data_IF_696097897554
#
_entry.id   IF_696097897554
#
_cell.length_a   1.000
_cell.length_b   1.000
_cell.length_c   1.000
_cell.angle_alpha   90.00
_cell.angle_beta   90.00
_cell.angle_gamma   90.00
#
_symmetry.space_group_name_H-M   'P 1'
#
loop_
_entity.id
_entity.type
_entity.pdbx_description
1 polymer ?
#
# COMPACT_ATOMS: atom_id res chain seq x y z
N UNK A 1 -29.69 53.15 4.00
CA UNK A 1 -27.97 52.57 3.63
C UNK A 1 -27.88 51.77 4.79
N UNK A 2 -28.19 50.26 5.08
CA UNK A 2 -27.83 49.52 6.27
C UNK A 2 -28.03 48.04 5.94
N UNK A 3 -27.02 47.77 4.77
CA UNK A 3 -27.22 46.15 5.04
C UNK A 3 -26.12 45.29 3.87
N UNK A 4 -25.30 46.23 3.00
CA UNK A 4 -24.42 45.36 2.33
C UNK A 4 -23.17 45.40 3.46
N UNK A 5 -22.53 45.17 3.89
CA UNK A 5 -21.77 44.89 5.06
C UNK A 5 -21.85 43.95 5.76
N UNK A 6 -23.20 43.44 6.16
CA UNK A 6 -23.40 41.77 6.58
C UNK A 6 -23.14 40.58 5.55
N UNK A 7 -23.47 41.19 4.35
CA UNK A 7 -23.20 39.91 3.61
C UNK A 7 -21.94 39.21 3.14
N UNK A 8 -20.85 40.70 3.46
CA UNK A 8 -19.71 40.33 3.23
C UNK A 8 -18.68 39.29 3.83
N UNK A 9 -19.18 39.41 5.61
CA UNK A 9 -18.60 38.75 6.94
C UNK A 9 -18.78 37.41 6.82
N UNK A 10 -19.73 36.95 6.10
CA UNK A 10 -20.42 35.38 6.39
C UNK A 10 -19.50 34.79 5.07
N UNK A 11 -18.90 35.50 3.88
CA UNK A 11 -18.21 34.68 2.81
C UNK A 11 -16.99 34.09 3.47
N UNK A 12 -16.00 34.87 4.10
CA UNK A 12 -15.34 34.55 4.74
C UNK A 12 -14.89 33.79 5.70
N UNK A 13 -15.92 33.68 6.51
CA UNK A 13 -15.70 32.16 7.67
C UNK A 13 -16.00 30.99 6.74
N UNK A 14 -16.22 30.80 5.78
CA UNK A 14 -16.31 29.94 5.11
C UNK A 14 -15.57 29.17 4.12
N UNK A 15 -14.33 29.89 3.84
CA UNK A 15 -13.07 29.86 2.94
C UNK A 15 -12.26 29.26 3.79
N UNK A 16 -11.87 29.42 5.37
CA UNK A 16 -11.16 29.20 6.57
C UNK A 16 -11.53 27.86 6.69
N UNK A 17 -12.80 27.35 6.57
CA UNK A 17 -12.82 25.94 7.09
C UNK A 17 -12.11 24.49 6.12
N UNK A 18 -12.20 25.34 5.03
CA UNK A 18 -11.14 24.10 4.04
C UNK A 18 -9.92 23.63 4.27
N UNK A 19 -9.11 24.68 5.16
CA UNK A 19 -7.61 24.60 5.02
C UNK A 19 -7.07 23.45 6.06
N UNK A 20 -8.12 23.12 7.42
CA UNK A 20 -8.14 22.34 8.69
C UNK A 20 -8.57 21.35 8.38
N UNK A 21 -8.48 20.64 6.82
CA UNK A 21 -8.02 19.23 6.25
C UNK A 21 -6.69 18.95 7.43
N UNK A 22 -6.72 18.43 8.46
CA UNK A 22 -5.79 18.19 9.43
C UNK A 22 -5.28 17.13 8.81
N UNK A 23 -3.84 17.25 8.40
CA UNK A 23 -2.54 16.66 7.95
C UNK A 23 -2.77 15.52 9.60
N UNK A 24 -2.97 13.82 8.31
CA UNK A 24 -3.15 12.94 9.44
C UNK A 24 -1.75 12.61 10.11
N UNK A 25 -1.68 12.84 11.21
CA UNK A 25 -0.35 12.62 12.69
C UNK A 25 -0.17 11.36 12.35
N UNK A 26 0.31 11.30 11.53
CA UNK A 26 1.00 9.61 11.72
C UNK A 26 2.52 9.59 12.86
N UNK A 27 2.10 10.11 13.82
CA UNK A 27 2.98 10.48 14.87
C UNK A 27 2.70 9.97 16.39
N UNK A 28 3.19 8.42 16.36
CA UNK A 28 2.84 7.68 17.57
C UNK A 28 3.75 5.90 17.39
N UNK A 29 3.50 5.41 18.46
CA UNK A 29 3.64 3.91 18.44
C UNK A 29 2.13 3.17 18.74
N UNK A 30 1.78 2.08 17.31
CA UNK A 30 0.72 1.51 17.33
C UNK A 30 1.18 0.10 17.94
N UNK A 31 0.95 -0.12 19.21
CA UNK A 31 0.86 -1.45 20.00
C UNK A 31 0.10 -2.59 19.72
N UNK A 32 0.17 -3.34 18.92
CA UNK A 32 -0.49 -4.74 18.69
C UNK A 32 -0.20 -5.80 19.60
N UNK A 33 -1.39 -6.15 19.82
CA UNK A 33 -1.08 -7.70 20.46
C UNK A 33 -0.54 -8.96 19.77
N UNK A 34 0.33 -9.63 19.88
CA UNK A 34 0.26 -10.62 19.07
C UNK A 34 0.16 -12.06 20.08
N UNK A 35 -0.43 -13.04 19.46
CA UNK A 35 -0.18 -14.00 20.47
C UNK A 35 0.96 -15.14 20.41
N UNK A 36 1.52 -14.94 19.23
CA UNK A 36 2.57 -15.77 19.06
C UNK A 36 2.98 -14.80 17.85
N UNK A 37 4.96 -15.30 18.00
CA UNK A 37 5.73 -13.88 18.05
C UNK A 37 6.59 -13.98 16.18
N UNK A 38 5.94 -14.27 15.29
CA UNK A 38 6.48 -14.70 13.69
C UNK A 38 7.28 -15.82 14.00
N UNK A 39 7.90 -16.44 12.83
CA UNK A 39 8.78 -17.12 12.70
C UNK A 39 9.84 -17.41 11.84
N UNK A 40 9.90 -16.46 11.36
CA UNK A 40 10.60 -16.35 9.82
C UNK A 40 10.43 -14.53 9.65
N UNK A 41 11.35 -13.74 8.74
CA UNK A 41 11.55 -12.56 8.17
C UNK A 41 11.36 -12.91 6.53
N UNK A 42 11.79 -14.36 6.29
CA UNK A 42 11.42 -14.80 5.20
C UNK A 42 10.38 -14.79 4.44
N UNK A 43 9.39 -14.30 3.79
CA UNK A 43 8.63 -14.50 3.08
C UNK A 43 7.91 -15.80 2.66
N UNK A 44 9.10 -16.40 1.75
CA UNK A 44 9.49 -17.65 1.08
C UNK A 44 9.29 -18.96 1.78
N UNK A 45 9.58 -18.54 3.16
CA UNK A 45 9.67 -19.92 3.87
C UNK A 45 8.52 -20.16 5.15
N UNK A 46 7.80 -19.05 4.89
CA UNK A 46 6.60 -18.80 6.07
C UNK A 46 5.08 -19.43 5.12
N UNK A 47 4.50 -20.36 6.18
CA UNK A 47 3.51 -20.92 5.50
C UNK A 47 2.24 -20.25 7.03
N UNK A 48 2.54 -19.25 7.72
CA UNK A 48 2.06 -18.84 8.82
C UNK A 48 1.19 -17.56 8.32
N UNK A 49 0.17 -17.78 9.10
CA UNK A 49 -0.56 -16.06 8.63
C UNK A 49 -0.54 -14.85 9.70
N UNK A 50 -0.10 -15.17 10.88
CA UNK A 50 0.75 -14.55 11.25
C UNK A 50 2.21 -13.43 11.31
N UNK A 51 2.60 -14.49 10.39
CA UNK A 51 3.88 -13.71 9.89
C UNK A 51 3.68 -13.02 8.35
N UNK A 52 2.00 -13.15 8.15
CA UNK A 52 1.43 -12.31 7.08
C UNK A 52 1.10 -10.50 7.69
N UNK A 53 1.19 -10.63 9.22
CA UNK A 53 0.86 -9.60 9.65
C UNK A 53 2.23 -8.78 9.73
N UNK A 54 3.46 -9.06 9.73
CA UNK A 54 4.71 -8.44 9.91
C UNK A 54 4.85 -8.22 8.07
N UNK A 55 4.50 -9.38 7.56
CA UNK A 55 4.99 -9.11 5.78
C UNK A 55 4.34 -7.58 5.37
N UNK A 56 3.28 -7.73 5.68
CA UNK A 56 2.26 -6.63 5.67
C UNK A 56 2.84 -4.84 5.92
N UNK A 57 3.74 -5.04 6.76
CA UNK A 57 4.18 -3.78 7.60
C UNK A 57 5.82 -3.39 6.53
N UNK A 58 6.30 -4.65 6.21
CA UNK A 58 7.81 -4.33 5.69
C UNK A 58 8.08 -4.87 4.16
N UNK A 59 7.07 -5.67 3.43
CA UNK A 59 7.25 -5.55 2.39
C UNK A 59 6.02 -4.91 1.42
N UNK A 60 6.09 -5.16 -0.40
CA UNK A 60 4.97 -4.77 -0.78
C UNK A 60 4.97 -6.06 -2.04
N UNK A 61 4.02 -5.96 -2.53
CA UNK A 61 3.04 -6.80 -3.77
C UNK A 61 2.80 -6.15 -4.76
N UNK A 62 2.79 -6.99 -5.91
CA UNK A 62 2.24 -6.59 -6.99
C UNK A 62 1.02 -6.01 -6.97
N UNK A 63 0.29 -6.74 -6.41
CA UNK A 63 -1.15 -6.09 -6.76
C UNK A 63 -1.93 -6.89 -5.30
N UNK A 64 -2.35 -5.95 -4.76
CA UNK A 64 -3.46 -5.90 -3.88
C UNK A 64 -4.80 -6.06 -3.46
N UNK A 65 -5.23 -6.63 -2.39
CA UNK A 65 -6.44 -6.78 -2.60
C UNK A 65 -7.14 -5.62 -1.54
N UNK A 66 -8.34 -4.76 -2.19
CA UNK A 66 -9.19 -3.76 -1.04
C UNK A 66 -9.51 -3.87 -0.06
N UNK A 67 -10.07 -3.06 0.98
CA UNK A 67 -10.32 -3.36 2.05
C UNK A 67 -11.43 -4.43 2.12
N UNK A 68 -12.34 -4.10 1.38
CA UNK A 68 -13.72 -5.03 1.32
C UNK A 68 -13.09 -6.94 0.89
N UNK A 69 -12.00 -7.08 0.86
CA UNK A 69 -11.83 -8.24 0.20
C UNK A 69 -12.15 -8.83 -1.44
N UNK A 70 -12.75 -7.67 -2.16
CA UNK A 70 -13.43 -7.97 -3.45
C UNK A 70 -13.22 -7.73 -4.35
N UNK A 71 -11.93 -6.82 -4.50
CA UNK A 71 -11.08 -6.56 -5.96
C UNK A 71 -9.97 -6.34 -5.53
N UNK A 72 -8.87 -6.48 -6.70
CA UNK A 72 -7.51 -6.07 -7.25
C UNK A 72 -7.37 -4.82 -7.03
N UNK A 73 -6.18 -4.17 -6.32
CA UNK A 73 -6.39 -2.94 -6.41
C UNK A 73 -4.78 -2.82 -6.42
N UNK A 74 -4.19 -1.76 -7.12
CA UNK A 74 -2.70 -1.52 -7.26
C UNK A 74 -1.77 -1.84 -6.28
N UNK A 75 -0.57 -1.97 -6.23
CA UNK A 75 0.32 -2.39 -5.04
C UNK A 75 1.47 -1.62 -5.67
N UNK A 76 3.05 -2.54 -6.37
CA UNK A 76 3.93 -2.09 -7.04
C UNK A 76 3.57 -2.24 -7.85
N UNK A 77 2.41 -2.65 -8.58
CA UNK A 77 2.11 -2.50 -10.07
C UNK A 77 0.87 -1.56 -10.19
N UNK A 78 1.10 -0.66 -11.03
CA UNK A 78 0.17 0.42 -11.16
C UNK A 78 -0.95 -0.07 -12.40
N UNK A 79 -0.47 -0.87 -13.04
CA UNK A 79 -1.40 -1.37 -13.82
C UNK A 79 -0.85 -3.10 -14.37
N UNK A 80 -1.91 -3.54 -15.17
CA UNK A 80 -1.78 -5.08 -15.61
C UNK A 80 -2.68 -5.13 -16.40
N UNK A 81 -2.42 -6.30 -17.29
CA UNK A 81 -3.20 -6.89 -18.70
C UNK A 81 -2.61 -8.32 -18.63
N UNK A 82 -3.85 -8.74 -18.60
CA UNK A 82 -4.12 -10.37 -18.81
C UNK A 82 -4.20 -10.57 -20.51
N UNK A 83 -3.57 -11.44 -20.31
CA UNK A 83 -3.70 -11.97 -22.57
C UNK A 83 -5.48 -12.69 -22.20
N UNK A 84 -5.44 -13.17 -23.54
CA UNK A 84 -6.85 -13.56 -23.97
C UNK A 84 -6.76 -14.53 -23.34
N UNK A 85 -6.28 -15.44 -23.39
CA UNK A 85 -5.74 -17.02 -23.05
C UNK A 85 -5.70 -17.26 -21.53
N UNK A 86 -5.57 -16.07 -20.43
CA UNK A 86 -5.12 -16.41 -19.30
C UNK A 86 -4.13 -16.23 -19.03
N UNK A 87 -2.86 -16.87 -19.45
CA UNK A 87 -1.60 -17.35 -19.33
C UNK A 87 -0.71 -16.35 -19.49
N UNK A 88 -1.10 -14.89 -19.82
CA UNK A 88 0.05 -14.31 -19.86
C UNK A 88 -0.53 -13.28 -19.09
N UNK A 89 0.75 -12.67 -18.15
CA UNK A 89 0.33 -11.54 -17.15
C UNK A 89 0.88 -10.07 -17.17
N UNK A 90 0.84 -9.01 -17.68
CA UNK A 90 2.19 -7.99 -17.76
C UNK A 90 1.79 -7.20 -17.05
N UNK A 91 2.52 -6.45 -16.13
CA UNK A 91 2.95 -5.84 -14.74
C UNK A 91 3.24 -4.83 -14.92
N UNK A 92 3.25 -3.41 -14.98
CA UNK A 92 3.25 -2.04 -15.48
C UNK A 92 3.70 -1.58 -13.98
N UNK A 93 5.03 -1.39 -13.45
CA UNK A 93 5.38 -1.35 -12.03
C UNK A 93 5.77 0.57 -11.98
N UNK A 94 5.32 0.96 -10.94
CA UNK A 94 5.36 2.56 -10.41
C UNK A 94 6.80 2.43 -9.98
N UNK A 95 7.32 3.86 -10.00
CA UNK A 95 8.88 4.13 -9.38
C UNK A 95 8.50 4.00 -7.98
N UNK A 96 9.29 3.25 -7.10
CA UNK A 96 9.67 2.60 -6.17
C UNK A 96 10.68 2.64 -5.61
N UNK A 97 12.07 2.44 -4.40
CA UNK A 97 12.76 2.15 -3.48
C UNK A 97 12.26 1.60 -2.42
N UNK A 98 13.64 0.65 -2.71
CA UNK A 98 13.80 -0.24 -0.84
C UNK A 98 13.91 0.89 0.26
N UNK A 99 14.17 0.36 1.40
CA UNK A 99 14.50 1.20 2.56
C UNK A 99 15.93 1.40 2.67
N UNK A 100 16.69 0.99 1.91
CA UNK A 100 18.12 1.23 1.76
C UNK A 100 18.46 2.34 0.15
N UNK A 101 17.53 2.64 -0.37
CA UNK A 101 16.84 3.44 -1.51
C UNK A 101 17.49 3.12 -2.87
N UNK A 102 17.62 1.94 -2.94
CA UNK A 102 17.31 1.48 -4.15
C UNK A 102 16.86 1.24 -4.80
N UNK A 103 17.03 1.25 -6.48
CA UNK A 103 15.53 1.50 -7.11
C UNK A 103 14.49 -0.08 -6.77
N UNK A 104 13.37 -0.34 -7.03
CA UNK A 104 13.05 -1.53 -7.16
C UNK A 104 12.49 -1.52 -8.71
N UNK A 105 12.68 -2.77 -9.48
CA UNK A 105 12.97 -3.34 -10.97
C UNK A 105 11.97 -4.13 -10.95
N UNK A 106 11.22 -4.60 -12.69
CA UNK A 106 10.97 -6.01 -12.46
C UNK A 106 11.62 -7.11 -12.33
N UNK A 107 13.06 -7.22 -12.05
CA UNK A 107 13.77 -8.45 -11.86
C UNK A 107 13.82 -8.50 -10.60
N UNK A 108 13.74 -7.53 -9.56
CA UNK A 108 13.05 -8.27 -8.35
C UNK A 108 11.76 -8.81 -7.99
N UNK A 109 10.98 -8.33 -8.95
CA UNK A 109 9.74 -8.85 -8.57
C UNK A 109 9.94 -10.56 -9.51
N UNK A 110 10.54 -10.88 -10.77
CA UNK A 110 11.02 -11.99 -11.29
C UNK A 110 11.64 -13.02 -10.15
N UNK A 111 12.75 -12.50 -9.52
CA UNK A 111 13.64 -12.99 -8.77
C UNK A 111 12.48 -13.77 -7.18
N UNK A 112 11.76 -12.79 -7.24
CA UNK A 112 10.73 -13.17 -5.78
C UNK A 112 9.96 -14.45 -6.05
N UNK A 113 9.48 -14.28 -7.54
CA UNK A 113 8.64 -15.17 -8.08
C UNK A 113 9.47 -16.63 -8.51
N UNK A 114 10.88 -16.62 -9.09
CA UNK A 114 11.38 -17.58 -9.20
C UNK A 114 11.66 -18.40 -8.27
N UNK A 115 12.61 -17.47 -7.40
CA UNK A 115 12.61 -18.20 -5.59
C UNK A 115 11.82 -18.97 -5.01
N UNK A 116 10.34 -18.62 -4.78
CA UNK A 116 9.39 -19.28 -4.77
C UNK A 116 9.25 -20.32 -5.49
N UNK A 117 9.07 -20.08 -6.36
CA UNK A 117 8.82 -21.72 -7.69
C UNK A 117 10.28 -22.57 -7.31
N UNK A 118 11.50 -22.19 -7.26
CA UNK A 118 12.46 -23.21 -7.04
C UNK A 118 12.69 -23.93 -5.82
N UNK A 119 12.28 -22.96 -4.80
CA UNK A 119 12.54 -23.15 -3.51
C UNK A 119 12.42 -24.62 -3.22
N UNK A 120 12.87 -26.04 -3.03
CA UNK A 120 11.82 -26.89 -2.62
C UNK A 120 12.30 -26.66 -1.10
N UNK A 121 11.06 -26.76 -0.66
CA UNK A 121 10.61 -25.97 1.08
C UNK A 121 11.68 -27.18 1.66
#
# INVERSE_FOLDING_TARGET
>A
MRSKHLKLLTAATLTVCTLAAGVAQAAGVLTIGCREESTTFDPIKSAQNRDNWVFSNVYDVLVRVDNTGTKLVPGLAESWHVSDDGLTYTFKLRSAKFSDGSPITASDAAFSLLRIRDNKG
#
